data_IF_498049511419
#
_entry.id   IF_498049511419
#
_cell.length_a   1.000
_cell.length_b   1.000
_cell.length_c   1.000
_cell.angle_alpha   90.00
_cell.angle_beta   90.00
_cell.angle_gamma   90.00
#
_symmetry.space_group_name_H-M   'P 1'
#
loop_
_entity.id
_entity.type
_entity.pdbx_description
1 polymer ?
#
# COMPACT_ATOMS: atom_id res chain seq x y z
N UNK A 1 -7.75 -30.52 -29.43
CA UNK A 1 -7.40 -29.04 -28.95
C UNK A 1 -7.16 -28.11 -30.21
N UNK A 2 -7.40 -27.09 -29.93
CA UNK A 2 -6.83 -26.13 -31.09
C UNK A 2 -5.41 -26.14 -30.54
N UNK A 3 -4.21 -25.88 -31.51
CA UNK A 3 -2.20 -25.45 -30.91
C UNK A 3 -2.79 -24.13 -30.40
N UNK A 4 -3.33 -23.23 -30.66
CA UNK A 4 -3.43 -22.01 -29.36
C UNK A 4 -3.88 -22.19 -28.00
N UNK A 5 -5.27 -23.22 -28.15
CA UNK A 5 -5.57 -24.03 -26.69
C UNK A 5 -4.38 -24.48 -25.92
N UNK A 6 -3.41 -25.21 -26.85
CA UNK A 6 -2.18 -26.42 -26.09
C UNK A 6 -1.39 -25.08 -25.61
N UNK A 7 -1.17 -23.94 -26.45
CA UNK A 7 0.19 -22.94 -26.21
C UNK A 7 -0.37 -22.19 -25.00
N UNK A 8 -1.52 -22.14 -24.31
CA UNK A 8 -2.27 -20.93 -23.42
C UNK A 8 -2.13 -22.11 -21.97
N UNK A 9 -2.14 -23.23 -22.50
CA UNK A 9 -2.23 -24.11 -21.26
C UNK A 9 -0.96 -24.23 -20.93
N UNK A 10 0.23 -24.30 -21.80
CA UNK A 10 1.29 -24.71 -21.37
C UNK A 10 2.43 -23.51 -21.00
N UNK A 11 1.97 -22.28 -21.54
CA UNK A 11 2.26 -20.78 -20.82
C UNK A 11 2.05 -20.68 -19.29
N UNK A 12 0.33 -21.02 -19.14
CA UNK A 12 -0.25 -21.10 -17.54
C UNK A 12 0.67 -22.39 -16.94
N UNK A 13 1.06 -23.40 -17.23
CA UNK A 13 1.68 -24.60 -16.66
C UNK A 13 3.51 -23.69 -16.39
N UNK A 14 4.05 -23.05 -16.87
CA UNK A 14 5.05 -22.94 -16.85
C UNK A 14 5.06 -21.45 -16.30
N UNK A 15 4.09 -20.69 -15.82
CA UNK A 15 3.95 -19.91 -14.78
C UNK A 15 3.68 -19.90 -13.42
N UNK A 16 2.76 -21.28 -13.49
CA UNK A 16 2.51 -22.19 -12.42
C UNK A 16 3.70 -22.58 -11.65
N UNK A 17 4.81 -23.45 -12.54
CA UNK A 17 6.12 -23.67 -11.67
C UNK A 17 7.13 -22.78 -11.63
N UNK A 18 7.34 -21.29 -12.35
CA UNK A 18 7.96 -20.36 -12.14
C UNK A 18 7.27 -19.10 -11.26
N UNK A 19 6.73 -19.34 -10.16
CA UNK A 19 6.07 -18.43 -9.83
C UNK A 19 6.59 -17.38 -8.90
N UNK A 20 7.94 -17.33 -8.20
CA UNK A 20 8.96 -16.92 -7.69
C UNK A 20 9.68 -15.88 -9.18
N UNK A 21 10.18 -16.50 -10.09
CA UNK A 21 10.68 -15.87 -11.26
C UNK A 21 9.59 -15.18 -12.05
N UNK A 22 8.39 -15.13 -11.95
CA UNK A 22 7.24 -15.00 -12.75
C UNK A 22 7.16 -13.08 -11.88
N UNK A 23 7.00 -13.38 -10.54
CA UNK A 23 6.76 -12.58 -9.45
C UNK A 23 8.13 -11.54 -9.51
N UNK A 24 9.53 -11.94 -9.71
CA UNK A 24 10.56 -11.10 -9.41
C UNK A 24 10.41 -10.04 -11.21
N UNK A 25 10.00 -10.56 -12.13
CA UNK A 25 9.95 -10.29 -13.56
C UNK A 25 9.17 -9.21 -13.71
N UNK A 26 7.85 -9.46 -13.19
CA UNK A 26 6.64 -8.76 -12.63
C UNK A 26 6.94 -7.62 -12.14
N UNK A 27 7.50 -7.63 -11.01
CA UNK A 27 8.03 -6.88 -9.75
C UNK A 27 8.77 -5.70 -10.64
N UNK A 28 9.61 -5.94 -11.81
CA UNK A 28 10.94 -5.52 -11.99
C UNK A 28 10.18 -4.64 -13.20
N UNK A 29 9.20 -4.98 -13.94
CA UNK A 29 8.26 -4.64 -14.88
C UNK A 29 7.49 -3.54 -14.63
N UNK A 30 6.85 -3.42 -13.97
CA UNK A 30 5.78 -2.49 -13.07
C UNK A 30 6.70 -1.61 -12.08
N UNK A 31 7.99 -2.03 -11.50
CA UNK A 31 8.93 -0.53 -11.59
C UNK A 31 9.59 0.31 -12.54
N UNK A 32 9.73 -0.62 -13.53
CA UNK A 32 10.41 0.46 -14.43
C UNK A 32 8.72 0.57 -15.75
N UNK A 33 7.93 0.70 -15.11
CA UNK A 33 6.96 0.98 -16.06
C UNK A 33 5.65 1.95 -15.20
N UNK A 34 5.91 2.34 -13.97
CA UNK A 34 5.14 3.03 -12.94
C UNK A 34 3.90 3.87 -13.66
N UNK A 35 4.63 4.88 -14.62
CA UNK A 35 3.21 5.85 -14.77
C UNK A 35 2.81 4.75 -15.95
N UNK A 36 2.71 3.77 -16.43
CA UNK A 36 2.00 3.57 -17.12
C UNK A 36 0.72 2.30 -16.48
N UNK A 37 1.55 2.01 -15.27
CA UNK A 37 1.00 1.24 -14.26
C UNK A 37 -0.41 1.77 -13.82
N UNK A 38 0.46 3.08 -13.22
CA UNK A 38 -0.73 4.37 -12.86
C UNK A 38 -1.74 4.53 -13.62
N UNK A 39 -1.59 5.13 -14.81
CA UNK A 39 -2.85 5.62 -16.01
C UNK A 39 -3.57 4.27 -16.23
N UNK A 40 -3.12 3.18 -16.40
CA UNK A 40 -3.79 2.00 -16.39
C UNK A 40 -4.83 1.84 -14.91
N UNK A 41 -4.50 2.01 -14.03
CA UNK A 41 -5.23 1.60 -12.98
C UNK A 41 -6.25 2.53 -12.79
N UNK A 42 -5.63 3.97 -12.96
CA UNK A 42 -6.87 5.17 -12.77
C UNK A 42 -7.85 4.89 -13.59
N UNK A 43 -7.63 4.51 -14.72
CA UNK A 43 -8.41 4.31 -15.85
C UNK A 43 -9.21 3.15 -15.51
N UNK A 44 -9.07 2.34 -15.23
CA UNK A 44 -9.52 1.05 -14.46
C UNK A 44 -10.66 1.37 -13.01
N UNK A 45 -9.92 2.26 -12.90
CA UNK A 45 -10.65 2.62 -11.28
C UNK A 45 -11.74 3.49 -12.08
N UNK A 46 -11.77 4.34 -12.87
CA UNK A 46 -12.33 5.50 -13.32
C UNK A 46 -13.59 4.74 -13.99
N UNK A 47 -13.68 3.49 -15.16
CA UNK A 47 -14.08 2.71 -15.59
C UNK A 47 -15.13 1.63 -14.60
N UNK A 48 -14.56 1.77 -13.58
CA UNK A 48 -15.17 0.47 -12.91
C UNK A 48 -15.76 0.68 -11.35
N UNK A 49 -16.23 1.51 -11.21
CA UNK A 49 -16.73 2.15 -9.84
C UNK A 49 -17.25 1.34 -8.64
N UNK A 50 -18.42 0.42 -9.45
CA UNK A 50 -18.80 -0.15 -8.14
C UNK A 50 -17.89 -1.50 -8.07
N UNK A 51 -16.88 -1.76 -8.95
CA UNK A 51 -16.31 -2.78 -8.48
C UNK A 51 -15.01 -2.38 -7.10
N UNK A 52 -14.71 -1.35 -7.64
CA UNK A 52 -14.20 -0.44 -6.16
C UNK A 52 -14.67 -0.34 -5.20
N UNK A 53 -16.03 -0.22 -4.83
CA UNK A 53 -16.73 -0.34 -3.94
C UNK A 53 -17.11 -1.20 -3.32
N UNK A 54 -17.12 -2.44 -3.79
CA UNK A 54 -17.53 -3.76 -3.90
C UNK A 54 -16.56 -4.11 -3.03
N UNK A 55 -14.97 -4.19 -3.43
CA UNK A 55 -14.14 -4.31 -3.28
C UNK A 55 -13.77 -3.69 -1.56
N UNK A 56 -13.52 -2.09 -1.67
CA UNK A 56 -13.69 -1.51 -0.03
C UNK A 56 -14.96 -2.30 0.96
N UNK A 57 -15.92 -1.94 0.06
CA UNK A 57 -16.99 -2.63 1.33
C UNK A 57 -16.69 -4.16 1.94
N UNK A 58 -16.16 -5.29 1.26
CA UNK A 58 -15.33 -6.46 1.48
C UNK A 58 -14.39 -6.40 2.52
N UNK A 59 -13.34 -5.30 2.13
CA UNK A 59 -12.28 -5.32 2.82
C UNK A 59 -12.55 -4.74 4.42
N UNK A 60 -13.51 -3.83 4.54
CA UNK A 60 -14.35 -3.07 5.34
C UNK A 60 -14.87 -3.93 6.76
N UNK A 61 -15.73 -5.17 5.48
CA UNK A 61 -16.09 -5.95 6.35
C UNK A 61 -15.34 -7.10 7.51
N UNK A 62 -14.30 -7.27 5.93
CA UNK A 62 -13.25 -8.15 7.00
C UNK A 62 -12.77 -7.88 8.03
N UNK A 63 -12.17 -6.17 8.52
CA UNK A 63 -11.38 -5.89 9.83
C UNK A 63 -12.51 -5.97 10.58
N UNK A 64 -13.95 -4.89 10.61
CA UNK A 64 -14.82 -4.72 11.08
C UNK A 64 -15.46 -5.86 11.56
N UNK A 65 -15.43 -7.59 11.44
CA UNK A 65 -15.72 -8.47 11.65
C UNK A 65 -15.14 -9.17 12.78
N UNK A 66 -14.06 -8.50 12.59
CA UNK A 66 -12.80 -8.98 13.37
C UNK A 66 -13.14 -8.42 15.12
N UNK A 67 -13.30 -7.15 14.85
CA UNK A 67 -13.22 -6.19 16.08
C UNK A 67 -14.68 -6.13 16.50
N UNK A 68 -16.13 -6.90 16.11
CA UNK A 68 -17.95 -6.82 16.25
C UNK A 68 -17.97 -5.70 15.54
N UNK A 69 -17.46 -4.93 14.51
CA UNK A 69 -17.83 -3.90 14.70
C UNK A 69 -18.60 -3.77 13.01
N UNK A 70 -19.83 -2.85 12.60
CA UNK A 70 -20.35 -2.97 11.27
C UNK A 70 -19.12 -2.42 10.30
N UNK A 71 -18.83 -2.44 8.82
CA UNK A 71 -18.08 -2.06 8.15
C UNK A 71 -18.21 -0.85 7.98
N UNK A 72 -19.08 0.45 8.06
CA UNK A 72 -19.20 1.34 8.12
C UNK A 72 -18.51 2.31 9.46
N UNK A 73 -18.98 1.60 10.45
CA UNK A 73 -18.38 2.07 11.79
C UNK A 73 -16.90 1.75 11.72
N UNK A 74 -16.18 0.43 11.14
CA UNK A 74 -14.92 0.52 11.18
C UNK A 74 -14.26 1.06 10.35
N UNK A 75 -14.76 1.66 9.40
CA UNK A 75 -13.96 2.90 8.22
C UNK A 75 -14.18 4.25 8.87
N UNK A 76 -15.51 4.69 9.86
CA UNK A 76 -15.51 5.82 10.18
C UNK A 76 -14.44 5.87 11.41
N UNK A 77 -13.97 4.57 12.38
CA UNK A 77 -12.91 4.69 13.37
C UNK A 77 -11.33 4.51 13.01
N UNK A 78 -11.11 3.79 11.35
CA UNK A 78 -9.98 4.14 10.84
C UNK A 78 -9.68 5.95 10.63
N UNK A 79 -10.80 6.36 9.93
CA UNK A 79 -10.66 7.80 9.49
C UNK A 79 -10.31 8.16 10.94
N UNK A 80 -10.69 8.13 11.72
CA UNK A 80 -10.34 8.92 13.16
C UNK A 80 -9.07 8.10 13.76
N UNK A 81 -8.61 7.49 13.41
CA UNK A 81 -7.19 6.97 14.18
C UNK A 81 -6.31 7.86 13.45
N UNK A 82 -6.57 7.84 12.20
CA UNK A 82 -5.47 8.39 11.09
C UNK A 82 -5.65 10.09 11.72
N UNK A 83 -6.78 10.74 11.66
CA UNK A 83 -6.79 12.16 12.73
C UNK A 83 -5.96 11.99 13.79
N UNK A 84 -6.17 11.27 14.92
CA UNK A 84 -5.63 11.28 15.96
C UNK A 84 -4.48 10.91 15.86
N UNK A 85 -3.90 10.40 15.13
CA UNK A 85 -2.56 9.74 14.71
C UNK A 85 -1.29 11.17 14.24
N UNK A 86 -1.89 11.64 13.37
CA UNK A 86 -1.37 13.29 12.96
C UNK A 86 -1.40 14.02 13.98
N UNK A 87 -2.82 14.27 14.46
CA UNK A 87 -2.59 15.25 15.82
C UNK A 87 -1.95 15.17 16.92
N UNK A 88 -1.98 13.64 17.64
CA UNK A 88 -0.90 13.38 18.82
C UNK A 88 1.03 13.86 18.08
N UNK A 89 0.99 13.78 16.47
CA UNK A 89 2.45 13.68 16.12
C UNK A 89 2.76 15.14 15.69
N UNK A 90 1.57 16.13 16.12
CA UNK A 90 2.39 17.67 15.54
C UNK A 90 2.00 17.78 14.00
N UNK A 91 1.50 17.13 13.82
CA UNK A 91 1.60 16.92 11.96
C UNK A 91 3.39 17.17 11.43
N UNK A 92 3.76 16.30 12.17
CA UNK A 92 5.18 15.95 11.85
C UNK A 92 6.03 14.87 11.63
N UNK A 93 6.24 14.25 10.61
CA UNK A 93 7.28 12.55 9.94
C UNK A 93 7.67 12.18 11.36
N UNK A 94 7.48 11.15 11.72
CA UNK A 94 7.71 10.42 13.17
C UNK A 94 9.28 9.94 12.64
N UNK A 95 9.72 9.78 10.97
CA UNK A 95 11.30 9.37 10.72
C UNK A 95 12.09 10.82 10.49
N UNK A 96 11.79 11.48 9.80
CA UNK A 96 12.22 12.62 9.33
C UNK A 96 11.99 14.05 9.51
N UNK A 97 11.14 14.28 10.50
CA UNK A 97 11.06 15.52 11.38
C UNK A 97 10.33 16.23 10.11
N UNK A 98 9.87 16.19 9.30
CA UNK A 98 9.39 16.71 8.12
C UNK A 98 7.52 17.11 8.17
N UNK A 99 7.76 18.64 8.26
CA UNK A 99 5.96 18.86 8.74
C UNK A 99 5.08 18.75 7.62
N UNK A 100 3.97 18.58 7.68
CA UNK A 100 2.76 18.41 6.81
C UNK A 100 1.91 18.70 7.53
N UNK A 101 0.60 18.52 6.88
CA UNK A 101 -0.87 18.77 7.16
C UNK A 101 -1.72 16.97 6.91
N UNK A 102 -2.99 16.70 7.09
CA UNK A 102 -3.79 15.83 6.77
C UNK A 102 -3.90 14.90 5.29
N UNK A 103 -3.33 15.78 4.53
CA UNK A 103 -3.47 15.40 3.36
C UNK A 103 -1.98 15.27 2.58
N UNK A 104 -0.82 15.58 3.21
CA UNK A 104 0.58 15.44 3.10
C UNK A 104 1.38 14.05 3.51
N UNK A 105 1.03 14.06 5.50
CA UNK A 105 1.05 12.94 5.92
C UNK A 105 -0.24 11.52 5.98
N UNK A 106 0.89 10.53 6.27
CA UNK A 106 -0.07 9.49 6.40
C UNK A 106 0.32 8.61 7.30
N UNK A 107 -1.44 8.22 8.31
CA UNK A 107 -0.96 7.14 9.06
C UNK A 107 -0.75 5.82 9.05
N UNK A 108 0.28 5.37 9.16
CA UNK A 108 1.56 4.04 8.28
C UNK A 108 0.99 2.97 10.27
N UNK A 109 0.56 1.90 9.28
CA UNK A 109 0.36 0.72 10.62
C UNK A 109 1.52 -0.45 10.65
N UNK A 110 2.18 -0.47 11.71
CA UNK A 110 3.75 -0.62 12.10
C UNK A 110 3.72 -2.24 12.38
N UNK A 111 2.63 -2.62 12.72
CA UNK A 111 1.73 -3.80 12.41
C UNK A 111 0.94 -4.02 11.84
N UNK A 112 1.33 -4.83 10.55
CA UNK A 112 0.62 -5.02 9.52
C UNK A 112 -1.46 -5.83 9.49
N UNK A 113 -2.04 -5.16 9.36
CA UNK A 113 -3.62 -5.81 9.29
C UNK A 113 -3.56 -6.63 8.73
N UNK A 114 -3.18 -7.50 8.00
CA UNK A 114 -2.89 -8.62 7.26
C UNK A 114 -2.87 -9.71 7.82
N UNK A 115 -1.55 -9.37 8.91
CA UNK A 115 -1.45 -10.38 10.25
C UNK A 115 -1.63 -9.93 11.83
N UNK A 116 -1.74 -9.03 11.88
CA UNK A 116 -2.38 -8.33 13.07
C UNK A 116 -3.79 -7.62 12.74
N UNK A 117 -5.33 -8.13 12.21
CA UNK A 117 -5.90 -7.38 12.10
C UNK A 117 -6.73 -6.41 13.61
N UNK A 118 -6.78 -7.30 14.52
CA UNK A 118 -7.19 -6.88 16.40
C UNK A 118 -5.95 -5.23 16.29
N UNK A 119 -5.00 -4.61 15.87
CA UNK A 119 -4.30 -4.21 16.61
C UNK A 119 -4.44 -2.78 15.65
N UNK A 120 -5.73 -3.06 14.28
CA UNK A 120 -6.18 -1.71 13.31
C UNK A 120 -6.60 -0.46 13.49
N UNK A 121 -7.06 -0.62 14.98
CA UNK A 121 -7.75 0.44 15.52
C UNK A 121 -6.85 0.72 16.93
N UNK A 122 -5.34 0.46 17.26
CA UNK A 122 -4.62 0.74 17.93
C UNK A 122 -4.21 2.09 17.56
N UNK A 123 -4.49 3.19 18.65
CA UNK A 123 -3.27 4.27 18.28
C UNK A 123 -1.73 4.09 18.33
N UNK A 124 -1.02 3.11 19.35
CA UNK A 124 0.03 3.00 19.67
C UNK A 124 0.15 1.99 18.25
N UNK A 125 -0.33 1.57 17.52
CA UNK A 125 0.03 0.46 16.34
C UNK A 125 0.22 1.42 14.90
N UNK A 126 0.03 3.22 15.15
CA UNK A 126 0.32 3.76 14.06
C UNK A 126 1.09 4.97 14.58
N UNK A 127 1.55 5.26 13.24
CA UNK A 127 2.65 6.27 13.01
C UNK A 127 2.98 7.36 12.20
N UNK A 128 2.94 8.53 12.08
CA UNK A 128 2.71 9.55 11.07
C UNK A 128 4.00 9.61 10.50
N UNK A 129 3.70 9.32 9.06
CA UNK A 129 4.98 9.66 8.15
C UNK A 129 4.55 10.35 6.96
N UNK A 130 5.61 10.74 6.49
CA UNK A 130 5.58 12.02 5.26
C UNK A 130 5.41 10.63 3.92
N UNK A 131 4.81 10.99 2.73
CA UNK A 131 4.92 10.03 2.07
C UNK A 131 5.97 9.11 1.50
N UNK A 132 7.12 10.21 1.46
CA UNK A 132 8.84 9.28 1.23
C UNK A 132 8.82 8.05 2.12
N UNK A 133 8.60 8.59 3.72
CA UNK A 133 9.42 7.55 4.82
C UNK A 133 8.05 6.35 4.44
N UNK A 134 6.90 6.86 4.49
CA UNK A 134 5.56 6.22 4.70
C UNK A 134 5.75 4.79 3.34
N UNK A 135 6.54 5.22 1.76
CA UNK A 135 6.58 4.13 0.93
C UNK A 135 7.92 3.00 0.62
N UNK A 136 8.43 4.29 1.53
CA UNK A 136 9.84 3.12 2.49
C UNK A 136 9.71 2.00 3.19
N UNK A 137 8.59 1.96 4.03
CA UNK A 137 8.22 1.48 5.11
C UNK A 137 7.38 -0.06 3.81
N UNK A 138 6.91 0.16 2.76
CA UNK A 138 6.36 -0.92 2.45
C UNK A 138 7.47 -1.76 1.07
N UNK A 139 8.82 -1.48 1.41
CA UNK A 139 9.69 -2.00 0.59
C UNK A 139 9.56 -1.20 -1.02
N UNK A 140 9.06 0.08 -0.56
CA UNK A 140 9.05 1.24 -1.95
C UNK A 140 10.40 1.82 -1.94
N UNK A 141 11.25 1.34 -2.71
CA UNK A 141 12.72 2.22 -3.13
C UNK A 141 11.59 3.53 -3.90
N UNK A 142 12.45 4.88 -2.74
CA UNK A 142 12.23 5.96 -3.05
C UNK A 142 13.63 6.49 -3.65
N UNK A 143 13.95 6.90 -4.61
CA UNK A 143 15.25 7.08 -4.98
C UNK A 143 15.48 8.75 -4.44
N UNK A 144 16.35 8.66 -3.39
CA UNK A 144 16.55 9.89 -2.56
C UNK A 144 17.61 10.28 -3.65
N UNK A 145 17.89 11.04 -4.23
CA UNK A 145 19.07 11.85 -4.88
C UNK A 145 20.63 11.06 -5.00
N UNK A 146 20.94 10.58 -5.65
CA UNK A 146 22.40 10.62 -6.18
C UNK A 146 23.03 11.87 -6.31
N UNK A 147 22.61 12.86 -4.91
CA UNK A 147 23.46 14.48 -4.68
C UNK A 147 23.29 14.82 -3.76
N UNK A 148 24.32 14.53 -2.65
CA UNK A 148 24.29 15.42 -1.74
C UNK A 148 26.15 14.92 -1.37
N UNK A 149 27.12 15.77 -2.09
CA UNK A 149 28.20 16.58 -1.46
C UNK A 149 29.02 15.71 -0.58
N UNK A 150 30.20 15.39 -0.83
CA UNK A 150 30.87 14.63 0.06
C UNK A 150 31.23 15.14 1.50
N UNK A 151 31.19 14.47 2.49
CA UNK A 151 31.85 14.70 3.73
C UNK A 151 32.73 13.19 3.88
N UNK A 152 34.01 13.48 3.78
CA UNK A 152 34.88 13.31 4.64
C UNK A 152 34.89 12.49 5.60
N UNK A 153 34.68 11.32 6.18
CA UNK A 153 35.28 11.11 7.44
C UNK A 153 36.26 11.38 7.93
N UNK A 154 36.59 12.17 8.87
CA UNK A 154 37.38 12.29 9.98
C UNK A 154 37.83 10.69 10.80
#
# INVERSE_FOLDING_TARGET
>A
MTHKKEEKLNAKRWQLENKERVKINTNKWRTKNRDKVREVHNEWVRTHPEQVIGYTRKRLKKYGDILFMDPKEYGCALNRLSKTSKERDNYICQICNTEGNSKTLHAHHMFYKANYPQLSLNLNNVITLCKPCHEETHGYKIYAFDNIVGVELL
#
